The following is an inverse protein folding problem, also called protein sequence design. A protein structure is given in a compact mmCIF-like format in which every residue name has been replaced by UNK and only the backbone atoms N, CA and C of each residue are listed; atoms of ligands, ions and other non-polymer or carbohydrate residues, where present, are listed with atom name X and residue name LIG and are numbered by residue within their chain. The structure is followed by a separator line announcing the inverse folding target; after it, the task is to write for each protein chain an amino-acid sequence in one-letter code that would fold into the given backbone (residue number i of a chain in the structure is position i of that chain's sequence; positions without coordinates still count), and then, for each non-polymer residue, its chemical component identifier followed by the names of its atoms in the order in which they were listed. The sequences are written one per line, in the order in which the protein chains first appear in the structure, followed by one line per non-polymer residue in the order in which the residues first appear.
data_IF_385989627645
#
_entry.id   IF_385989627645
#
_cell.length_a   1.000
_cell.length_b   1.000
_cell.length_c   1.000
_cell.angle_alpha   90.00
_cell.angle_beta   90.00
_cell.angle_gamma   90.00
#
_symmetry.space_group_name_H-M   'P 1'
#
loop_
_entity.id
_entity.type
_entity.pdbx_description
1 polymer ?
#
# COMPACT_ATOMS: atom_id res chain seq x y z
N UNK A 1 -6.17 -7.69 -4.61
CA UNK A 1 -7.53 -7.54 -5.64
C UNK A 1 -6.81 -7.92 -7.30
N UNK A 2 -8.01 -8.66 -7.78
CA UNK A 2 -8.19 -8.90 -9.30
C UNK A 2 -9.27 -7.81 -10.19
N UNK A 3 -8.41 -7.12 -10.91
CA UNK A 3 -9.25 -6.90 -12.07
C UNK A 3 -10.66 -7.60 -12.88
N UNK A 4 -11.59 -7.08 -12.99
CA UNK A 4 -12.57 -7.84 -13.46
C UNK A 4 -12.44 -8.73 -15.22
N UNK A 5 -11.61 -7.73 -15.62
CA UNK A 5 -11.36 -8.15 -17.09
C UNK A 5 -10.07 -8.71 -16.92
N UNK A 6 -9.31 -9.40 -16.18
CA UNK A 6 -8.33 -10.47 -16.05
C UNK A 6 -9.05 -11.67 -15.39
N UNK A 7 -10.56 -11.74 -15.47
CA UNK A 7 -11.29 -13.30 -15.27
C UNK A 7 -10.40 -14.35 -15.59
N UNK A 8 -10.34 -14.67 -16.96
CA UNK A 8 -9.55 -15.43 -17.76
C UNK A 8 -8.03 -15.17 -17.17
N UNK A 9 -7.41 -14.63 -16.36
CA UNK A 9 -6.24 -15.28 -15.82
C UNK A 9 -6.20 -15.52 -14.49
N UNK A 10 -7.63 -15.48 -14.00
CA UNK A 10 -7.70 -15.94 -12.21
C UNK A 10 -6.80 -17.46 -11.75
N UNK A 11 -7.33 -18.33 -12.81
CA UNK A 11 -6.41 -19.81 -12.61
C UNK A 11 -4.56 -19.62 -13.15
N UNK A 12 -3.91 -19.19 -13.55
CA UNK A 12 -3.25 -18.79 -13.87
C UNK A 12 -2.77 -18.23 -12.88
N UNK A 13 -2.78 -17.15 -12.10
CA UNK A 13 -2.23 -16.36 -11.12
C UNK A 13 -2.37 -17.14 -9.73
N UNK A 14 -3.57 -17.84 -9.50
CA UNK A 14 -3.92 -18.22 -8.64
C UNK A 14 -3.39 -19.66 -8.23
N UNK A 15 -3.10 -20.77 -9.34
CA UNK A 15 -2.41 -21.77 -9.18
C UNK A 15 -0.98 -21.46 -9.14
N UNK A 16 -0.70 -20.49 -9.39
CA UNK A 16 1.15 -20.04 -9.30
C UNK A 16 1.37 -20.08 -7.67
N UNK A 17 0.32 -19.95 -6.91
CA UNK A 17 0.24 -19.23 -5.60
C UNK A 17 0.05 -20.26 -4.40
N UNK A 18 -1.37 -21.61 -4.97
CA UNK A 18 -1.39 -22.58 -4.82
C UNK A 18 -0.05 -23.79 -4.74
N UNK A 19 0.03 -23.85 -6.01
CA UNK A 19 1.90 -24.69 -5.95
C UNK A 19 2.93 -24.00 -5.11
N UNK A 20 2.84 -23.11 -4.68
CA UNK A 20 3.74 -21.92 -3.90
C UNK A 20 3.72 -23.05 -2.53
N UNK A 21 2.29 -23.56 -2.09
CA UNK A 21 1.68 -24.18 -0.79
C UNK A 21 0.79 -23.07 -0.22
N UNK A 22 0.48 -21.68 -0.99
CA UNK A 22 -0.19 -20.86 0.25
C UNK A 22 -1.96 -20.74 -0.52
N UNK A 23 -2.47 -20.46 0.55
CA UNK A 23 -3.90 -20.94 0.94
C UNK A 23 -4.38 -19.54 0.45
N UNK A 24 -5.71 -19.86 -0.33
CA UNK A 24 -6.60 -19.03 -1.23
C UNK A 24 -7.60 -18.48 0.04
N UNK A 25 -8.19 -17.40 0.54
CA UNK A 25 -9.38 -17.18 0.93
C UNK A 25 -9.58 -15.95 0.25
N UNK A 26 -10.75 -16.59 -0.96
CA UNK A 26 -11.31 -15.99 -2.01
C UNK A 26 -13.12 -15.35 -1.60
N UNK A 27 -13.36 -13.93 -2.51
CA UNK A 27 -14.69 -13.62 -2.38
C UNK A 27 -15.00 -14.73 -3.47
N UNK A 28 -16.93 -14.85 -3.25
CA UNK A 28 -18.04 -15.49 -4.08
C UNK A 28 -17.48 -15.87 -5.46
N UNK A 29 -17.30 -14.33 -5.86
CA UNK A 29 -16.91 -14.29 -7.54
C UNK A 29 -15.22 -14.73 -8.00
N UNK A 30 -14.29 -14.90 -7.16
CA UNK A 30 -13.01 -15.20 -7.41
C UNK A 30 -13.15 -17.08 -7.46
N UNK A 31 -13.86 -17.49 -6.07
CA UNK A 31 -14.21 -19.11 -5.96
C UNK A 31 -15.22 -19.70 -7.22
N UNK A 32 -16.05 -19.07 -7.96
CA UNK A 32 -16.58 -19.60 -8.83
C UNK A 32 -15.72 -19.62 -10.23
N UNK A 33 -14.46 -18.92 -10.26
CA UNK A 33 -13.45 -18.67 -11.56
C UNK A 33 -12.07 -19.17 -10.94
N UNK A 34 -12.01 -19.61 -10.46
CA UNK A 34 -10.68 -20.44 -9.61
C UNK A 34 -11.18 -21.84 -9.69
N UNK A 35 -10.74 -22.66 -10.35
CA UNK A 35 -11.03 -24.26 -10.14
C UNK A 35 -10.06 -25.25 -9.34
N UNK A 36 -9.37 -24.83 -7.90
CA UNK A 36 -8.20 -24.59 -7.34
C UNK A 36 -9.28 -24.87 -5.95
N UNK A 37 -8.83 -25.33 -5.20
CA UNK A 37 -9.48 -25.16 -3.71
C UNK A 37 -9.13 -23.68 -3.10
N UNK A 38 -10.55 -23.18 -2.50
CA UNK A 38 -10.59 -22.18 -2.18
C UNK A 38 -11.35 -22.32 -1.00
N UNK A 39 -11.16 -21.18 0.13
CA UNK A 39 -11.71 -20.75 1.65
C UNK A 39 -12.99 -19.45 1.28
N UNK A 40 -13.52 -19.61 1.86
CA UNK A 40 -14.59 -18.05 1.98
C UNK A 40 -13.52 -16.96 2.86
N UNK A 41 -13.40 -16.01 1.86
CA UNK A 41 -12.83 -14.40 2.44
C UNK A 41 -14.43 -13.91 3.07
N UNK A 42 -14.30 -13.24 4.52
CA UNK A 42 -15.45 -12.73 4.89
C UNK A 42 -14.77 -11.15 5.37
N UNK A 43 -15.17 -9.82 6.10
CA UNK A 43 -14.86 -8.90 6.24
C UNK A 43 -13.62 -8.71 7.37
N UNK A 44 -13.92 -9.81 8.24
CA UNK A 44 -12.16 -9.82 9.52
C UNK A 44 -11.59 -9.98 8.19
N UNK A 45 -11.57 -11.15 7.07
CA UNK A 45 -9.95 -11.71 6.42
C UNK A 45 -9.58 -10.47 5.52
N UNK A 46 -10.30 -9.42 5.43
CA UNK A 46 -9.46 -8.06 4.55
C UNK A 46 -8.42 -7.59 5.34
N UNK A 47 -9.23 -7.20 6.76
CA UNK A 47 -7.91 -6.49 7.71
C UNK A 47 -7.09 -7.53 8.52
N UNK A 48 -7.00 -8.90 8.02
CA UNK A 48 -6.30 -9.44 8.81
C UNK A 48 -4.91 -9.67 8.11
N UNK A 49 -3.59 -9.44 8.94
CA UNK A 49 -2.39 -9.74 8.82
C UNK A 49 -1.93 -11.04 8.93
N UNK A 50 -1.71 -12.14 7.75
CA UNK A 50 -2.16 -13.58 8.00
C UNK A 50 -0.45 -13.81 8.61
N UNK A 51 0.50 -13.68 8.31
CA UNK A 51 1.83 -14.05 8.88
C UNK A 51 2.16 -15.54 8.41
N UNK A 52 1.97 -15.77 7.26
CA UNK A 52 1.65 -17.03 7.13
C UNK A 52 1.50 -17.40 5.48
N UNK A 53 1.75 -18.47 4.72
CA UNK A 53 1.32 -18.61 3.21
C UNK A 53 -0.09 -18.79 3.04
N UNK A 54 -1.04 -17.73 3.43
CA UNK A 54 -2.22 -17.47 2.82
C UNK A 54 -2.62 -15.94 2.12
N UNK A 55 -3.17 -15.84 1.27
CA UNK A 55 -3.63 -14.61 0.27
C UNK A 55 -5.46 -14.60 0.70
N UNK A 56 -5.79 -13.36 0.41
CA UNK A 56 -6.85 -12.93 0.95
C UNK A 56 -7.19 -12.25 -1.06
N UNK A 57 -8.23 -12.56 -1.57
CA UNK A 57 -8.62 -12.84 -3.11
C UNK A 57 -9.63 -12.00 -3.42
N UNK A 58 -9.76 -11.13 -3.74
CA UNK A 58 -10.72 -10.15 -4.49
C UNK A 58 -11.02 -10.00 -5.53
N UNK A 59 -12.67 -10.01 -6.82
CA UNK A 59 -12.71 -9.51 -7.47
C UNK A 59 -13.39 -8.21 -7.70
N UNK A 60 -12.19 -7.07 -8.47
CA UNK A 60 -12.99 -5.92 -8.69
C UNK A 60 -13.60 -5.52 -9.92
N UNK A 61 -14.15 -4.53 -10.15
CA UNK A 61 -15.06 -4.19 -11.20
C UNK A 61 -13.78 -2.77 -11.98
N UNK A 62 -13.31 -1.78 -11.18
CA UNK A 62 -12.26 -1.13 -11.30
C UNK A 62 -11.68 -0.55 -10.11
N UNK A 63 -10.55 0.58 -11.07
CA UNK A 63 -9.45 0.79 -9.78
C UNK A 63 -10.31 1.57 -8.82
N UNK A 64 -11.27 2.47 -8.66
CA UNK A 64 -11.82 3.00 -7.98
C UNK A 64 -12.25 2.34 -6.93
N UNK A 65 -13.31 1.10 -6.68
CA UNK A 65 -13.59 -0.13 -6.23
C UNK A 65 -12.57 -0.63 -5.45
N UNK A 66 -11.27 -0.66 -6.03
CA UNK A 66 -9.86 -1.39 -5.66
C UNK A 66 -9.29 -0.66 -4.92
N UNK A 67 -9.39 0.76 -4.75
CA UNK A 67 -8.61 1.80 -3.97
C UNK A 67 -9.66 2.11 -2.47
N UNK A 68 -11.33 2.05 -2.60
CA UNK A 68 -11.86 2.19 -1.52
C UNK A 68 -11.75 1.00 -0.67
N UNK A 69 -11.70 -0.26 -1.02
CA UNK A 69 -11.57 -1.79 -0.68
C UNK A 69 -10.14 -1.30 0.54
N UNK A 70 -8.79 -1.12 -0.61
CA UNK A 70 -7.62 -0.89 0.01
C UNK A 70 -7.34 -0.35 1.46
N UNK A 71 -8.64 1.00 1.08
CA UNK A 71 -8.34 2.29 2.12
C UNK A 71 -9.20 1.79 3.38
N UNK A 72 -10.18 1.00 3.42
CA UNK A 72 -10.93 0.38 4.21
C UNK A 72 -10.49 -0.60 5.12
N UNK A 73 -9.93 -1.27 4.27
CA UNK A 73 -8.97 -2.66 5.00
C UNK A 73 -7.30 -2.55 5.20
N UNK A 74 -6.96 -2.07 4.21
CA UNK A 74 -5.85 -1.78 4.53
C UNK A 74 -4.83 -1.49 5.42
N UNK A 75 -3.30 -1.91 5.60
CA UNK A 75 -2.76 -1.50 6.67
C UNK A 75 -2.23 -0.01 6.78
N UNK A 76 -2.65 0.80 6.32
CA UNK A 76 -2.10 2.04 5.18
C UNK A 76 -0.56 2.13 5.24
N UNK A 77 0.07 0.43 4.82
CA UNK A 77 1.61 0.70 4.69
C UNK A 77 2.26 0.91 3.46
N UNK A 78 1.85 0.00 2.74
CA UNK A 78 2.31 0.00 1.12
C UNK A 78 1.46 -0.86 0.65
N UNK A 79 1.11 -0.07 -0.95
CA UNK A 79 0.16 -1.04 -1.61
C UNK A 79 0.47 -0.99 -3.13
N UNK A 80 0.72 -1.83 -4.28
CA UNK A 80 1.23 -1.79 -5.45
C UNK A 80 -0.01 -1.99 -6.10
N UNK A 81 -0.02 -1.00 -7.74
CA UNK A 81 -0.79 -1.60 -8.48
C UNK A 81 -0.33 -2.18 -9.74
N UNK A 82 -0.64 -3.20 -10.62
CA UNK A 82 0.22 -3.76 -12.02
C UNK A 82 -0.80 -2.86 -12.98
N UNK A 83 -0.48 -1.73 -13.81
CA UNK A 83 -0.97 -1.72 -14.92
C UNK A 83 -0.44 -1.20 -15.69
N UNK A 84 -0.68 -1.25 -17.15
CA UNK A 84 0.07 0.00 -18.57
C UNK A 84 -0.74 1.13 -18.61
N UNK A 85 -1.73 1.36 -18.04
CA UNK A 85 -2.80 2.44 -18.11
C UNK A 85 -2.53 3.58 -17.19
N UNK A 86 -1.71 4.54 -17.83
CA UNK A 86 -0.95 5.71 -17.01
C UNK A 86 -2.15 6.38 -16.15
N UNK A 87 -3.46 6.63 -16.54
CA UNK A 87 -4.50 7.37 -15.66
C UNK A 87 -5.10 6.18 -14.74
N UNK A 88 -4.82 5.12 -14.91
CA UNK A 88 -5.18 4.27 -13.74
C UNK A 88 -4.09 4.41 -13.06
N UNK A 89 -3.36 4.35 -13.27
CA UNK A 89 -2.12 4.27 -11.92
C UNK A 89 -1.97 5.90 -11.45
N UNK A 90 -1.79 6.86 -11.88
CA UNK A 90 -2.14 8.20 -11.24
C UNK A 90 -3.32 8.52 -10.51
N UNK A 91 -4.67 7.63 -11.18
CA UNK A 91 -5.52 7.25 -10.06
C UNK A 91 -5.15 6.68 -8.28
N UNK A 92 -4.81 5.46 -9.05
CA UNK A 92 -4.23 4.68 -7.39
C UNK A 92 -3.31 5.22 -6.69
N UNK A 93 -2.05 5.73 -7.07
CA UNK A 93 -1.29 6.40 -6.40
C UNK A 93 -2.01 7.56 -5.64
N UNK A 94 -2.25 9.01 -6.20
CA UNK A 94 -3.43 9.60 -5.26
C UNK A 94 -4.25 9.27 -4.32
N UNK A 95 -5.36 8.26 -5.03
CA UNK A 95 -6.41 8.24 -4.09
C UNK A 95 -5.94 6.88 -2.48
N UNK A 96 -4.52 5.85 -2.85
CA UNK A 96 -4.54 5.51 -1.26
C UNK A 96 -3.80 6.52 -0.40
N UNK A 97 -4.48 5.82 0.79
CA UNK A 97 -4.27 6.43 1.69
C UNK A 97 -2.59 5.69 2.60
N UNK A 98 -2.45 4.82 1.85
CA UNK A 98 -0.40 3.72 2.32
C UNK A 98 0.30 4.72 1.96
N UNK A 99 1.07 4.95 3.32
CA UNK A 99 2.17 5.76 2.83
C UNK A 99 3.59 5.35 1.73
N UNK A 100 3.25 3.94 1.52
CA UNK A 100 3.78 3.95 0.09
C UNK A 100 2.77 3.15 -1.08
N UNK A 101 3.04 3.60 -2.27
CA UNK A 101 2.10 3.64 -3.36
C UNK A 101 2.96 3.31 -4.44
N UNK A 102 2.90 2.39 -4.75
CA UNK A 102 3.85 1.50 -6.04
C UNK A 102 3.29 1.17 -7.37
N UNK A 103 3.84 1.53 -8.68
CA UNK A 103 3.14 0.87 -9.81
C UNK A 103 4.31 -0.07 -10.52
N UNK A 104 4.19 -1.04 -11.17
CA UNK A 104 4.70 -1.89 -11.85
C UNK A 104 6.04 -2.89 -10.46
N UNK A 105 6.10 -2.57 -9.39
CA UNK A 105 7.09 -2.91 -9.06
C UNK A 105 6.51 -4.18 -7.73
N UNK A 106 7.48 -4.74 -7.10
CA UNK A 106 7.43 -5.19 -5.77
C UNK A 106 6.74 -4.57 -4.58
N UNK A 107 6.36 -4.68 -3.76
CA UNK A 107 5.77 -4.03 -2.47
C UNK A 107 7.22 -4.17 -1.65
N UNK A 108 8.24 -4.88 -2.16
CA UNK A 108 9.43 -5.15 -1.73
C UNK A 108 10.56 -3.90 -1.64
N UNK A 109 10.22 -3.22 -2.69
CA UNK A 109 11.20 -1.94 -2.52
C UNK A 109 10.54 -0.85 -1.79
N UNK A 110 9.69 -0.92 -0.90
CA UNK A 110 9.31 -0.20 0.14
C UNK A 110 10.36 -0.83 1.17
N UNK A 111 11.78 -0.48 1.46
CA UNK A 111 12.75 0.11 1.93
C UNK A 111 13.43 0.87 2.11
N UNK A 112 13.61 1.82 3.24
CA UNK A 112 14.83 2.90 3.69
C UNK A 112 16.00 2.81 2.53
N UNK A 113 16.53 1.46 2.51
CA UNK A 113 17.39 1.60 1.59
C UNK A 113 17.39 1.88 0.50
N UNK A 114 16.48 1.07 -0.18
CA UNK A 114 15.99 1.60 -1.43
C UNK A 114 15.81 2.72 -2.12
N UNK A 115 15.25 3.42 -0.72
CA UNK A 115 14.74 4.98 -0.53
C UNK A 115 15.96 6.21 -0.37
N UNK A 116 17.19 5.42 -0.42
CA UNK A 116 18.77 6.02 -0.16
C UNK A 116 18.73 6.51 1.08
N UNK A 117 18.22 6.01 1.96
CA UNK A 117 18.01 7.02 3.11
C UNK A 117 18.95 5.92 4.70
N UNK A 118 19.82 4.79 4.08
CA UNK A 118 20.89 4.28 4.61
C UNK A 118 20.20 3.25 5.05
N UNK A 119 19.94 3.32 6.67
CA UNK A 119 19.41 2.68 7.67
C UNK A 119 17.77 2.88 7.80
N UNK A 120 17.44 1.69 8.32
CA UNK A 120 15.78 1.82 8.38
C UNK A 120 15.48 1.69 9.77
N UNK A 121 14.65 1.91 10.72
CA UNK A 121 14.44 1.55 11.82
C UNK A 121 12.66 0.98 11.87
N UNK A 122 12.33 1.75 11.03
CA UNK A 122 11.03 1.20 10.85
C UNK A 122 9.86 1.62 9.80
N UNK A 123 8.74 1.67 9.14
CA UNK A 123 8.22 2.22 8.30
C UNK A 123 6.33 2.44 9.11
N UNK A 124 6.75 3.70 9.11
CA UNK A 124 5.27 4.85 9.46
C UNK A 124 4.40 4.90 8.60
N UNK A 125 2.97 4.51 9.33
CA UNK A 125 1.75 4.39 8.19
C UNK A 125 1.10 5.36 8.94
N UNK A 126 1.70 6.57 9.55
CA UNK A 126 1.08 8.07 10.16
C UNK A 126 0.86 9.02 8.68
N UNK A 127 -0.62 9.42 9.06
CA UNK A 127 -0.53 10.58 7.64
C UNK A 127 0.56 11.87 8.06
N UNK A 128 0.74 12.11 9.25
CA UNK A 128 1.71 13.06 9.41
C UNK A 128 2.97 12.87 9.48
N UNK A 129 4.12 13.68 9.69
CA UNK A 129 5.51 13.46 9.93
C UNK A 129 5.69 12.22 11.27
N UNK A 130 6.77 11.74 11.13
CA UNK A 130 7.52 10.75 10.43
C UNK A 130 6.55 9.90 9.26
N UNK A 131 6.36 10.25 7.93
CA UNK A 131 5.17 8.92 7.20
C UNK A 131 6.11 7.89 6.15
N UNK A 132 6.50 6.86 6.00
CA UNK A 132 6.81 6.15 5.18
C UNK A 132 8.17 5.41 5.56
N UNK A 133 9.40 5.05 5.61
CA UNK A 133 10.70 4.38 5.86
C UNK A 133 11.08 5.64 6.64
N UNK A 134 11.42 5.67 8.31
CA UNK A 134 11.99 6.07 9.06
C UNK A 134 13.55 5.63 9.13
N UNK A 135 14.42 6.81 9.01
CA UNK A 135 15.78 6.46 8.64
C UNK A 135 16.57 7.47 9.74
N UNK A 136 17.60 7.47 9.92
CA UNK A 136 18.23 8.90 11.07
C UNK A 136 17.40 10.27 10.48
N UNK A 137 17.27 10.98 9.19
CA UNK A 137 16.78 12.21 9.65
C UNK A 137 15.27 12.36 9.82
N UNK A 138 14.56 11.21 10.06
CA UNK A 138 13.36 11.37 10.60
C UNK A 138 13.11 11.31 11.95
N UNK A 139 14.68 10.36 13.03
CA UNK A 139 14.70 10.50 13.94
C UNK A 139 15.14 12.05 14.87
N UNK A 140 15.87 12.52 14.33
CA UNK A 140 15.95 14.22 14.93
C UNK A 140 15.11 15.08 14.62
N UNK A 141 14.99 16.22 15.58
CA UNK A 141 14.52 17.60 15.62
C UNK A 141 16.07 18.26 15.61
N UNK A 142 15.16 19.69 14.99
CA UNK A 142 15.72 20.73 14.42
C UNK A 142 15.28 22.09 15.66
N UNK A 143 16.00 23.25 16.23
CA UNK A 143 15.63 24.44 16.63
C UNK A 143 16.05 25.54 15.93
N UNK A 144 15.64 26.52 15.96
CA UNK A 144 16.26 27.99 15.42
C UNK A 144 16.83 28.18 16.30
N UNK A 145 17.76 29.08 15.85
CA UNK A 145 18.94 29.75 16.86
C UNK A 145 18.79 31.09 15.77
N UNK A 146 18.57 32.31 16.53
CA UNK A 146 18.60 33.77 16.14
C UNK A 146 19.15 34.05 16.99
N UNK A 147 20.46 35.23 16.21
CA UNK A 147 21.15 36.08 16.55
C UNK A 147 21.11 37.59 16.28
N UNK A 148 20.61 38.11 17.19
CA UNK A 148 20.04 39.80 16.74
C UNK A 148 21.08 40.89 17.24
N UNK A 149 21.05 42.50 16.70
CA UNK A 149 21.99 43.40 17.09
C UNK A 149 20.63 43.98 17.86
N UNK A 150 19.68 43.85 18.37
CA UNK A 150 18.50 44.66 18.26
C UNK A 150 17.35 45.25 17.96
N UNK A 151 17.34 44.22 16.85
CA UNK A 151 16.24 44.79 15.43
C UNK A 151 14.89 44.78 16.39
N UNK A 152 13.69 45.66 15.87
CA UNK A 152 12.68 45.46 16.20
C UNK A 152 11.82 45.06 14.96
N UNK A 153 10.76 44.24 15.58
CA UNK A 153 9.56 43.90 14.46
C UNK A 153 9.03 45.45 14.12
N UNK A 154 8.39 46.02 13.19
CA UNK A 154 6.86 47.26 13.03
C UNK A 154 6.13 45.99 12.59
N UNK A 155 4.97 46.53 14.02
CA UNK A 155 4.06 45.99 13.59
C UNK A 155 2.71 46.68 11.94
N UNK A 156 3.45 47.62 11.81
CA UNK A 156 2.72 48.22 10.53
C UNK A 156 2.90 47.07 9.09
N UNK A 157 3.63 46.24 8.93
CA UNK A 157 3.60 45.14 8.19
C UNK A 157 2.23 43.39 8.54
N UNK A 158 1.69 44.15 9.56
CA UNK A 158 0.53 42.65 9.26
C UNK A 158 -0.76 42.89 8.89
#
# INVERSE_FOLDING_TARGET
LIHKSKSKSVNLILNSLAESGCKILADRKISKLFKGKTYPANNNTWSKEHLSPIISVKLVNNVKEAVAHINKYGTMHTDAIVTKNKNTAKFFIKNVKSSIAIQNSSTQFADGGEFGFGGEVGISTNTLPPRGPVGLNQLVSYKYEVYGTGQILSLIHI
#
